data_IF_082041555692
#
_entry.id   IF_082041555692
#
_cell.length_a   1.000
_cell.length_b   1.000
_cell.length_c   1.000
_cell.angle_alpha   90.00
_cell.angle_beta   90.00
_cell.angle_gamma   90.00
#
_symmetry.space_group_name_H-M   'P 1'
#
loop_
_entity.id
_entity.type
_entity.pdbx_description
1 polymer ?
#
# COMPACT_ATOMS: atom_id res chain seq x y z
N UNK A 1 18.67 10.47 -43.17
CA UNK A 1 17.50 9.49 -42.63
C UNK A 1 17.48 9.50 -41.17
N UNK A 2 15.78 10.21 -41.17
CA UNK A 2 15.24 10.48 -39.42
C UNK A 2 14.72 8.74 -39.14
N UNK A 3 15.53 8.43 -37.74
CA UNK A 3 14.67 6.97 -37.48
C UNK A 3 13.87 7.92 -37.00
N UNK A 4 12.52 7.66 -37.80
CA UNK A 4 11.42 8.17 -37.15
C UNK A 4 10.59 7.53 -35.69
N UNK A 5 10.81 6.14 -35.63
CA UNK A 5 10.72 5.59 -34.58
C UNK A 5 11.16 4.66 -33.43
N UNK A 6 11.71 4.65 -32.45
CA UNK A 6 12.31 3.67 -31.47
C UNK A 6 11.21 3.55 -30.85
N UNK A 7 10.24 2.98 -31.39
CA UNK A 7 9.37 1.77 -30.61
C UNK A 7 9.71 0.21 -30.80
N UNK A 8 10.34 -0.07 -29.33
CA UNK A 8 10.70 -1.52 -28.99
C UNK A 8 9.28 -2.05 -28.64
N UNK A 9 8.71 -3.34 -29.31
CA UNK A 9 7.20 -4.01 -29.33
C UNK A 9 8.11 -5.59 -28.55
N UNK A 10 7.11 -5.40 -27.60
CA UNK A 10 7.41 -7.06 -26.84
C UNK A 10 5.93 -7.30 -27.07
N UNK A 11 6.24 -8.67 -27.91
CA UNK A 11 4.97 -9.78 -28.27
C UNK A 11 5.25 -11.04 -27.76
N UNK A 12 4.58 -11.53 -26.80
CA UNK A 12 4.40 -12.81 -26.34
C UNK A 12 3.26 -13.89 -27.26
N UNK A 13 3.29 -14.66 -27.00
CA UNK A 13 2.00 -15.71 -27.35
C UNK A 13 1.99 -16.74 -26.03
N UNK A 14 2.60 -16.98 -24.78
CA UNK A 14 2.24 -17.31 -23.54
C UNK A 14 1.70 -16.91 -22.85
N UNK A 15 0.75 -17.83 -22.82
CA UNK A 15 -0.91 -17.64 -22.42
C UNK A 15 -0.78 -17.91 -20.68
N UNK A 16 -0.18 -18.55 -19.87
CA UNK A 16 0.08 -18.77 -18.70
C UNK A 16 2.15 -18.69 -18.28
N UNK A 17 2.32 -19.26 -17.19
CA UNK A 17 3.66 -19.24 -16.80
C UNK A 17 4.80 -20.50 -17.20
N UNK A 18 5.48 -19.70 -17.93
CA UNK A 18 6.80 -20.87 -18.45
C UNK A 18 8.08 -20.37 -17.95
N UNK A 19 9.07 -21.28 -17.67
CA UNK A 19 10.15 -21.15 -17.27
C UNK A 19 11.32 -20.52 -18.70
N UNK A 20 10.85 -20.96 -19.82
CA UNK A 20 11.36 -20.22 -21.16
C UNK A 20 9.79 -19.86 -22.03
N UNK A 21 9.82 -18.59 -22.40
CA UNK A 21 8.91 -17.81 -23.28
C UNK A 21 10.21 -17.13 -24.29
N UNK A 22 9.28 -17.26 -25.57
CA UNK A 22 10.44 -15.94 -26.11
C UNK A 22 9.25 -14.78 -26.66
N UNK A 23 9.71 -13.39 -26.53
CA UNK A 23 9.47 -12.84 -26.90
C UNK A 23 10.43 -11.99 -27.85
N UNK A 24 9.69 -11.39 -29.21
CA UNK A 24 10.63 -10.82 -29.79
C UNK A 24 10.40 -9.51 -29.71
N UNK A 25 11.97 -8.77 -29.71
CA UNK A 25 12.34 -7.18 -29.68
C UNK A 25 12.65 -7.46 -30.93
N UNK A 26 11.95 -6.09 -31.25
CA UNK A 26 12.30 -5.22 -32.69
C UNK A 26 12.65 -4.15 -32.50
N UNK A 27 13.72 -3.50 -33.51
CA UNK A 27 14.45 -2.48 -33.62
C UNK A 27 14.94 -1.93 -35.18
N UNK A 28 13.57 -1.35 -35.69
CA UNK A 28 13.59 -1.17 -36.92
C UNK A 28 13.55 -2.41 -38.06
N UNK A 29 14.33 -2.83 -38.84
CA UNK A 29 14.63 -4.22 -39.81
C UNK A 29 15.23 -5.35 -38.76
N UNK A 30 15.56 -5.15 -37.77
CA UNK A 30 16.13 -5.91 -36.88
C UNK A 30 15.22 -6.92 -35.96
N UNK A 31 15.00 -7.99 -35.72
CA UNK A 31 14.12 -8.54 -35.06
C UNK A 31 15.63 -9.92 -34.51
N UNK A 32 15.47 -9.37 -32.64
CA UNK A 32 15.91 -10.59 -31.73
C UNK A 32 14.98 -11.37 -31.05
N UNK A 33 14.98 -12.58 -31.04
CA UNK A 33 14.33 -13.11 -29.81
C UNK A 33 14.98 -13.45 -28.70
N UNK A 34 14.58 -13.08 -27.92
CA UNK A 34 14.82 -13.30 -25.99
C UNK A 34 14.24 -14.36 -25.48
N UNK A 35 14.83 -15.26 -24.99
CA UNK A 35 14.20 -16.32 -24.08
C UNK A 35 14.30 -15.34 -22.59
N UNK A 36 13.12 -15.06 -21.62
CA UNK A 36 12.65 -15.00 -20.71
C UNK A 36 12.27 -15.87 -20.14
N UNK A 37 12.20 -15.94 -18.88
CA UNK A 37 10.96 -16.44 -17.55
C UNK A 37 9.75 -15.85 -17.27
N UNK A 38 8.58 -16.20 -17.35
CA UNK A 38 7.46 -15.35 -17.22
C UNK A 38 6.90 -16.01 -15.99
N UNK A 39 6.94 -15.49 -15.21
CA UNK A 39 5.97 -15.47 -13.89
C UNK A 39 4.48 -14.72 -13.90
N UNK A 40 3.63 -16.54 -14.20
CA UNK A 40 1.74 -15.78 -14.06
C UNK A 40 1.48 -15.55 -12.90
N UNK A 41 0.69 -14.47 -12.37
CA UNK A 41 -0.20 -15.02 -11.20
C UNK A 41 -1.17 -15.79 -11.11
N UNK A 42 -1.36 -16.90 -10.19
CA UNK A 42 -2.14 -17.90 -9.50
C UNK A 42 -3.47 -17.74 -8.85
N UNK A 43 -3.17 -17.10 -7.81
CA UNK A 43 -4.40 -17.00 -6.67
C UNK A 43 -3.79 -15.69 -6.01
N UNK A 44 -4.36 -14.32 -5.51
CA UNK A 44 -3.96 -13.88 -4.23
C UNK A 44 -4.65 -13.79 -3.07
N UNK A 45 -3.96 -13.72 -2.47
CA UNK A 45 -4.32 -14.09 -0.62
C UNK A 45 -4.14 -12.44 0.12
N UNK A 46 -5.28 -12.22 1.01
CA UNK A 46 -4.89 -11.13 1.78
C UNK A 46 -4.44 -11.83 3.13
N UNK A 47 -3.95 -10.81 3.91
CA UNK A 47 -3.52 -10.84 5.21
C UNK A 47 -4.24 -9.08 6.20
N UNK A 48 -4.21 -9.22 7.03
CA UNK A 48 -4.31 -7.71 7.70
C UNK A 48 -3.50 -7.89 9.17
N UNK A 49 -3.25 -6.68 9.59
CA UNK A 49 -2.67 -6.41 11.12
C UNK A 49 -3.56 -6.47 11.94
N UNK A 50 -5.16 -6.33 11.81
CA UNK A 50 -5.75 -6.40 12.68
C UNK A 50 -7.20 -6.89 11.74
N UNK A 51 -8.36 -7.37 11.94
CA UNK A 51 -9.31 -7.50 11.57
C UNK A 51 -10.36 -6.85 11.88
N UNK A 52 -10.25 -6.35 13.03
CA UNK A 52 -11.31 -5.65 14.28
C UNK A 52 -10.70 -4.04 14.68
N UNK A 53 -11.35 -3.23 13.72
CA UNK A 53 -11.03 -1.81 13.91
C UNK A 53 -11.80 -1.23 15.47
N UNK A 54 -11.18 -1.50 16.43
CA UNK A 54 -11.51 -0.77 17.80
C UNK A 54 -11.66 0.93 17.78
N UNK A 55 -12.54 1.53 18.73
CA UNK A 55 -12.05 2.39 18.93
C UNK A 55 -11.40 2.91 19.99
N UNK A 56 -10.24 4.30 19.80
CA UNK A 56 -9.37 4.94 20.45
C UNK A 56 -9.76 5.92 21.29
N UNK A 57 -10.16 6.24 22.37
CA UNK A 57 -11.08 7.70 22.93
C UNK A 57 -9.85 8.02 24.20
N UNK A 58 -9.78 9.43 24.47
CA UNK A 58 -9.24 9.92 25.55
C UNK A 58 -10.22 9.97 26.84
N UNK A 59 -10.59 8.86 27.52
CA UNK A 59 -11.76 9.31 28.75
C UNK A 59 -13.20 9.16 28.10
N UNK A 60 -13.87 9.76 29.06
CA UNK A 60 -15.39 9.80 28.35
C UNK A 60 -15.25 11.14 27.12
N UNK A 61 -14.74 11.20 26.90
CA UNK A 61 -15.16 12.25 25.51
C UNK A 61 -14.88 11.55 24.44
N UNK A 62 -15.56 11.64 23.67
CA UNK A 62 -16.00 11.67 21.93
C UNK A 62 -15.37 12.52 20.98
N UNK A 63 -14.84 13.85 21.84
CA UNK A 63 -14.21 14.97 20.97
C UNK A 63 -12.95 14.12 20.14
N UNK A 64 -12.31 13.14 20.46
CA UNK A 64 -10.73 12.41 20.23
C UNK A 64 -11.41 11.48 19.46
N UNK A 65 -12.38 10.90 19.28
CA UNK A 65 -12.50 9.37 19.54
C UNK A 65 -12.31 9.39 17.89
N UNK A 66 -11.73 8.05 17.58
CA UNK A 66 -11.25 7.68 15.97
C UNK A 66 -11.35 6.17 16.06
N UNK A 67 -11.88 5.36 15.56
CA UNK A 67 -11.52 3.93 14.99
C UNK A 67 -9.89 3.65 14.37
N UNK A 68 -9.69 2.34 14.71
CA UNK A 68 -8.23 1.99 14.08
C UNK A 68 -8.20 2.34 12.70
N UNK A 69 -6.76 1.96 12.59
CA UNK A 69 -6.12 1.86 11.22
C UNK A 69 -6.03 0.21 10.79
N UNK A 70 -5.97 -0.42 10.24
CA UNK A 70 -4.97 -1.98 9.70
C UNK A 70 -4.57 -1.83 8.32
N UNK A 71 -3.47 -2.09 8.17
CA UNK A 71 -2.49 -2.79 7.19
C UNK A 71 -2.89 -4.07 7.11
N UNK A 72 -3.75 -4.01 5.68
CA UNK A 72 -3.99 -5.19 4.76
C UNK A 72 -3.00 -5.26 3.45
N UNK A 73 -2.36 -6.41 3.47
CA UNK A 73 -1.15 -7.31 2.47
C UNK A 73 -2.13 -7.80 1.39
N UNK A 74 -1.43 -7.66 0.10
CA UNK A 74 -1.38 -8.66 -0.81
C UNK A 74 -0.96 -9.56 -1.35
N UNK A 75 -0.59 -10.67 -0.83
CA UNK A 75 0.34 -11.61 -1.09
C UNK A 75 -0.21 -12.20 -2.59
N UNK A 76 0.79 -12.32 -3.86
CA UNK A 76 0.42 -12.92 -5.35
C UNK A 76 1.11 -14.46 -4.71
N UNK A 77 0.45 -15.49 -5.58
CA UNK A 77 1.43 -16.68 -5.86
C UNK A 77 1.23 -16.76 -7.09
N UNK A 78 3.05 -16.76 -7.48
CA UNK A 78 3.23 -16.44 -8.97
C UNK A 78 3.71 -17.89 -9.19
N UNK A 79 3.81 -18.30 -10.67
CA UNK A 79 4.39 -19.56 -11.18
C UNK A 79 4.92 -19.27 -12.56
N UNK A 80 5.62 -20.29 -12.83
CA UNK A 80 6.06 -20.48 -14.23
C UNK A 80 5.82 -21.88 -14.60
N UNK A 81 4.61 -22.43 -14.55
CA UNK A 81 4.26 -23.89 -14.42
C UNK A 81 5.23 -25.05 -13.94
N UNK A 82 6.59 -24.88 -13.68
CA UNK A 82 7.32 -25.68 -12.61
C UNK A 82 7.88 -24.95 -11.04
N UNK A 83 7.63 -23.86 -11.21
CA UNK A 83 7.96 -23.35 -10.06
C UNK A 83 6.86 -22.41 -9.47
N UNK A 84 6.92 -22.42 -8.00
CA UNK A 84 6.12 -21.27 -7.51
C UNK A 84 7.00 -20.04 -6.54
N UNK A 85 6.47 -19.10 -6.42
CA UNK A 85 7.22 -17.88 -5.88
C UNK A 85 5.78 -17.41 -4.93
N UNK A 86 6.17 -16.10 -3.99
CA UNK A 86 5.00 -15.53 -3.51
C UNK A 86 5.98 -14.30 -3.62
N UNK A 87 4.96 -13.26 -3.95
CA UNK A 87 5.10 -11.67 -4.06
C UNK A 87 4.11 -11.14 -3.45
N UNK A 88 5.03 -9.85 -2.58
CA UNK A 88 4.05 -8.70 -2.25
C UNK A 88 3.52 -8.03 -3.23
N UNK A 89 2.30 -7.41 -3.64
CA UNK A 89 1.73 -6.86 -4.88
C UNK A 89 0.66 -6.23 -4.30
N UNK A 90 1.04 -5.72 -3.06
CA UNK A 90 0.20 -4.23 -2.08
C UNK A 90 0.08 -3.07 -2.73
N UNK A 91 0.92 -2.65 -3.67
CA UNK A 91 0.56 -1.57 -4.22
C UNK A 91 0.45 -1.63 -5.54
N UNK A 92 0.39 -2.54 -5.96
CA UNK A 92 -0.70 -3.38 -7.63
C UNK A 92 -1.46 -3.53 -7.88
N UNK A 93 -2.56 -4.04 -6.23
CA UNK A 93 -3.50 -4.32 -7.08
C UNK A 93 -4.23 -3.27 -6.97
N UNK A 94 -5.84 -3.14 -7.48
CA UNK A 94 -6.90 -2.26 -6.96
C UNK A 94 -7.69 -2.56 -5.57
N UNK A 95 -7.75 -2.16 -5.07
CA UNK A 95 -8.52 -2.15 -3.93
C UNK A 95 -9.58 -1.30 -3.66
N UNK A 96 -10.85 -2.01 -2.79
CA UNK A 96 -12.13 -1.79 -3.27
C UNK A 96 -12.73 -1.96 -1.61
N UNK A 97 -13.80 -1.45 -1.47
CA UNK A 97 -14.59 -1.34 0.07
C UNK A 97 -16.01 -1.99 -0.33
N UNK A 98 -16.92 -2.53 -0.25
CA UNK A 98 -18.02 -3.04 -0.18
C UNK A 98 -18.66 -1.86 0.57
N UNK A 99 -18.37 -1.38 1.86
CA UNK A 99 -19.24 -0.12 2.30
C UNK A 99 -18.31 0.84 3.01
N UNK A 100 -17.71 1.78 1.88
CA UNK A 100 -16.59 3.10 2.02
C UNK A 100 -16.83 3.93 3.19
N UNK A 101 -17.95 3.38 3.38
CA UNK A 101 -18.33 4.86 4.85
C UNK A 101 -18.44 4.17 6.31
N UNK A 102 -17.82 2.72 6.15
CA UNK A 102 -17.64 2.24 7.25
C UNK A 102 -16.19 1.88 7.23
N UNK A 103 -15.83 1.11 6.44
CA UNK A 103 -14.18 1.05 6.30
C UNK A 103 -13.59 1.51 4.68
N UNK A 104 -13.01 2.27 4.90
CA UNK A 104 -12.28 3.02 3.35
C UNK A 104 -10.74 2.77 3.67
N UNK A 105 -10.02 2.24 2.30
CA UNK A 105 -8.89 1.48 1.88
C UNK A 105 -8.07 2.18 0.55
N UNK A 106 -7.01 2.71 1.55
CA UNK A 106 -5.71 3.13 0.54
C UNK A 106 -5.36 2.37 -0.41
N UNK A 107 -4.62 3.14 -0.98
CA UNK A 107 -3.69 2.15 -2.55
C UNK A 107 -2.31 1.16 -1.88
N UNK A 108 -1.91 1.82 -0.85
CA UNK A 108 -1.03 0.89 -0.05
C UNK A 108 -1.51 0.02 0.94
N UNK A 109 -2.80 -0.05 0.68
CA UNK A 109 -3.52 -1.29 1.65
C UNK A 109 -3.58 -0.89 3.21
N UNK A 110 -3.83 0.55 3.58
CA UNK A 110 -4.35 1.08 4.73
C UNK A 110 -5.76 1.28 5.03
N UNK A 111 -6.14 -0.05 5.72
CA UNK A 111 -7.80 0.31 6.18
C UNK A 111 -8.07 1.13 6.78
N UNK A 112 -8.69 2.05 7.10
CA UNK A 112 -9.11 2.74 8.06
C UNK A 112 -10.70 2.97 8.53
N UNK A 113 -11.26 2.19 9.85
CA UNK A 113 -12.40 2.46 10.23
C UNK A 113 -12.90 4.07 10.61
N UNK A 114 -14.21 3.91 10.19
CA UNK A 114 -15.20 5.26 9.75
C UNK A 114 -16.41 5.43 10.71
N UNK A 115 -17.09 4.45 11.10
CA UNK A 115 -18.29 4.03 11.19
C UNK A 115 -18.27 2.79 12.02
N UNK A 116 -18.67 2.45 13.10
CA UNK A 116 -19.12 1.20 13.20
C UNK A 116 -20.57 0.15 12.58
N UNK A 117 -19.69 -0.86 12.01
CA UNK A 117 -20.23 -1.89 11.36
C UNK A 117 -19.67 -2.76 10.71
N UNK A 118 -19.50 -3.39 9.16
CA UNK A 118 -18.83 -4.50 8.62
C UNK A 118 -18.50 -3.98 7.49
N UNK A 119 -16.95 -4.26 6.98
CA UNK A 119 -17.04 -4.32 5.30
C UNK A 119 -16.10 -4.94 4.70
N UNK A 120 -16.01 -5.83 3.42
CA UNK A 120 -15.87 -6.66 2.80
C UNK A 120 -14.30 -5.69 2.19
N UNK A 121 -13.39 -5.71 2.33
CA UNK A 121 -12.07 -5.24 1.68
C UNK A 121 -11.49 -6.32 0.56
N UNK A 122 -11.57 -5.74 -0.71
CA UNK A 122 -11.14 -6.71 -1.62
C UNK A 122 -10.23 -5.88 -2.66
N UNK A 123 -9.30 -6.86 -3.32
CA UNK A 123 -8.47 -6.88 -3.85
C UNK A 123 -8.07 -7.36 -5.62
N UNK A 124 -8.19 -6.22 -6.18
CA UNK A 124 -8.33 -6.87 -8.05
C UNK A 124 -7.12 -6.91 -8.32
N UNK A 125 -6.02 -7.82 -8.82
CA UNK A 125 -4.64 -8.13 -9.12
C UNK A 125 -5.14 -8.09 -11.10
N UNK A 126 -4.82 -7.31 -11.98
CA UNK A 126 -5.34 -7.19 -13.33
C UNK A 126 -6.20 -7.43 -14.03
N UNK A 127 -7.37 -6.96 -12.81
CA UNK A 127 -9.00 -6.95 -13.28
C UNK A 127 -9.44 -7.83 -13.84
N UNK A 128 -10.36 -7.39 -15.38
CA UNK A 128 -10.80 -8.44 -16.44
C UNK A 128 -9.43 -9.07 -17.24
N UNK A 129 -8.25 -8.32 -17.23
CA UNK A 129 -7.40 -8.50 -18.07
C UNK A 129 -6.53 -10.29 -17.37
N UNK A 130 -6.61 -10.60 -16.59
CA UNK A 130 -6.15 -11.70 -16.08
C UNK A 130 -7.78 -12.51 -15.45
N UNK A 131 -7.80 -13.68 -15.71
CA UNK A 131 -8.66 -14.52 -15.28
C UNK A 131 -8.72 -15.14 -13.78
N UNK A 132 -8.12 -14.12 -12.67
CA UNK A 132 -8.15 -14.33 -11.01
C UNK A 132 -9.13 -13.75 -10.22
N UNK A 133 -9.69 -14.65 -9.66
CA UNK A 133 -10.66 -14.24 -8.48
C UNK A 133 -10.05 -13.27 -7.79
N UNK A 134 -10.66 -11.94 -7.41
CA UNK A 134 -10.65 -10.93 -6.85
C UNK A 134 -10.16 -11.54 -5.60
N UNK A 135 -8.92 -11.13 -4.23
CA UNK A 135 -9.15 -11.95 -3.02
C UNK A 135 -10.26 -11.00 -1.90
N UNK A 136 -10.60 -11.58 -0.82
CA UNK A 136 -11.63 -10.29 -0.17
C UNK A 136 -11.54 -10.59 1.46
N UNK A 137 -11.55 -9.65 1.88
CA UNK A 137 -11.18 -10.10 3.29
C UNK A 137 -11.96 -8.65 4.21
N UNK A 138 -12.46 -9.73 5.55
CA UNK A 138 -13.82 -8.72 5.77
C UNK A 138 -13.31 -8.23 7.10
N UNK A 139 -13.12 -6.58 7.37
CA UNK A 139 -13.33 -5.88 8.20
C UNK A 139 -14.42 -5.59 8.95
N UNK A 140 -13.94 -5.78 10.52
CA UNK A 140 -14.90 -5.30 11.56
C UNK A 140 -14.95 -3.97 12.47
N UNK A 141 -15.41 -2.87 12.52
CA UNK A 141 -15.59 -1.82 13.16
C UNK A 141 -16.63 -1.30 14.17
N UNK A 142 -15.83 -1.75 15.42
CA UNK A 142 -16.58 -1.66 16.47
C UNK A 142 -16.58 -0.46 17.95
N UNK A 143 -17.03 0.06 18.52
CA UNK A 143 -17.08 0.20 19.78
C UNK A 143 -16.39 0.59 20.85
N UNK A 144 -16.05 -0.90 20.56
CA UNK A 144 -15.12 -2.12 21.73
C UNK A 144 -13.88 -0.57 21.68
N UNK A 145 -13.74 -0.22 23.43
CA UNK A 145 -12.25 0.36 23.63
C UNK A 145 -10.89 0.23 23.82
N UNK A 146 -10.49 0.72 22.95
CA UNK A 146 -9.10 -0.42 23.13
C UNK A 146 -8.00 1.00 23.43
N UNK A 147 -7.24 0.17 24.53
CA UNK A 147 -6.56 1.12 25.30
C UNK A 147 -4.88 1.34 24.20
N UNK A 148 -4.63 2.50 24.81
CA UNK A 148 -3.21 2.95 24.02
C UNK A 148 -2.10 2.14 24.46
N UNK A 149 -1.50 0.99 23.75
CA UNK A 149 -0.64 -0.09 24.42
C UNK A 149 0.88 0.74 24.14
N UNK A 150 1.30 1.85 23.04
CA UNK A 150 2.57 2.66 22.94
C UNK A 150 2.17 3.86 22.26
N UNK A 151 2.61 4.34 22.29
CA UNK A 151 3.16 5.92 21.45
C UNK A 151 4.31 6.53 21.00
N UNK A 152 4.53 6.07 20.11
CA UNK A 152 5.85 6.89 19.40
C UNK A 152 5.60 8.19 18.58
N UNK A 153 6.69 8.89 19.47
CA UNK A 153 6.74 10.41 19.27
C UNK A 153 8.23 10.99 18.63
N UNK A 154 7.74 10.75 17.18
CA UNK A 154 9.28 11.67 16.85
C UNK A 154 8.90 13.16 16.87
N UNK A 155 9.82 13.39 17.08
CA UNK A 155 10.22 15.09 17.57
C UNK A 155 11.06 15.76 16.24
N UNK A 156 10.80 16.15 15.42
CA UNK A 156 12.07 16.88 14.64
C UNK A 156 12.38 18.16 15.17
N UNK A 157 13.19 18.41 16.42
CA UNK A 157 13.81 19.78 16.56
C UNK A 157 14.91 19.92 15.65
N UNK A 158 14.04 21.24 14.33
CA UNK A 158 15.02 21.88 13.93
C UNK A 158 14.64 23.77 14.49
N UNK A 159 15.35 24.23 15.46
CA UNK A 159 15.29 25.34 15.38
C UNK A 159 16.56 26.26 16.21
N UNK A 160 16.46 27.21 15.22
CA UNK A 160 17.64 28.26 15.34
C UNK A 160 16.56 29.52 16.57
N UNK A 161 16.99 29.60 17.39
CA UNK A 161 16.22 30.40 18.48
C UNK A 161 17.02 31.82 18.57
N UNK A 162 16.57 32.59 17.47
CA UNK A 162 16.98 33.80 17.38
C UNK A 162 16.10 35.07 18.02
N UNK A 163 16.59 35.63 18.88
CA UNK A 163 17.71 36.65 19.08
C UNK A 163 18.21 36.56 21.31
N UNK A 164 17.08 36.16 21.81
CA UNK A 164 17.15 35.97 23.22
C UNK A 164 16.45 34.32 23.99
N UNK A 165 16.74 33.27 23.25
CA UNK A 165 16.24 31.77 24.24
C UNK A 165 17.30 31.75 25.51
N UNK A 166 17.10 31.76 26.52
CA UNK A 166 17.41 30.65 27.18
C UNK A 166 16.98 29.37 27.60
N UNK A 167 17.59 28.48 27.64
CA UNK A 167 16.78 27.30 27.65
C UNK A 167 16.17 27.44 29.16
N UNK A 168 15.24 27.30 29.27
CA UNK A 168 14.19 26.51 30.24
C UNK A 168 14.28 25.51 30.04
N UNK A 169 14.52 24.84 31.84
CA UNK A 169 14.07 23.18 31.72
C UNK A 169 12.74 23.05 31.17
N UNK A 170 12.60 21.98 30.28
CA UNK A 170 11.38 21.17 29.76
C UNK A 170 11.40 20.72 31.50
N UNK A 171 9.83 21.40 31.78
CA UNK A 171 8.62 20.51 32.70
C UNK A 171 8.62 18.55 32.24
N UNK A 172 8.56 17.81 32.94
CA UNK A 172 8.47 16.68 32.31
C UNK A 172 6.86 16.18 32.14
N UNK A 173 6.18 17.19 31.96
CA UNK A 173 4.52 16.87 32.17
C UNK A 173 4.25 18.27 31.33
N UNK A 174 4.66 18.66 30.19
CA UNK A 174 3.99 19.26 29.36
C UNK A 174 2.79 18.70 28.38
N UNK A 175 2.28 19.17 28.02
CA UNK A 175 0.86 18.94 26.92
C UNK A 175 1.48 19.62 25.73
N UNK A 176 1.77 18.53 25.11
CA UNK A 176 2.17 18.92 23.47
C UNK A 176 0.61 18.91 22.97
N UNK A 177 -0.19 20.03 22.26
CA UNK A 177 -1.58 19.99 21.06
C UNK A 177 -0.51 19.95 19.89
N UNK A 178 -0.09 18.70 19.21
CA UNK A 178 0.31 18.83 17.62
C UNK A 178 -0.18 19.98 17.18
N UNK A 179 0.50 20.70 16.58
CA UNK A 179 -0.29 21.55 15.55
C UNK A 179 1.01 20.44 13.96
N UNK A 180 -0.28 19.71 13.10
CA UNK A 180 0.33 18.99 12.04
C UNK A 180 0.26 20.45 10.70
N UNK A 181 1.28 20.63 10.97
CA UNK A 181 1.58 21.45 9.04
C UNK A 181 2.29 20.96 8.52
N UNK A 182 1.60 20.03 7.35
CA UNK A 182 2.39 19.39 6.85
C UNK A 182 3.24 20.35 5.97
N UNK A 183 4.54 20.35 5.70
CA UNK A 183 4.89 21.01 4.59
C UNK A 183 5.77 19.93 3.90
N UNK A 184 5.31 19.56 2.82
CA UNK A 184 6.14 18.25 1.86
C UNK A 184 6.78 19.01 1.37
N UNK A 185 8.37 18.35 1.48
CA UNK A 185 9.34 18.95 0.36
C UNK A 185 9.74 17.75 -0.45
N UNK A 186 9.44 18.06 -1.88
CA UNK A 186 9.67 16.89 -2.68
C UNK A 186 11.47 16.89 -3.20
N UNK A 187 11.85 15.91 -2.23
CA UNK A 187 13.37 15.54 -3.11
C UNK A 187 13.61 14.82 -4.35
N UNK A 188 13.60 15.04 -5.55
CA UNK A 188 13.83 13.77 -6.36
C UNK A 188 15.23 13.36 -6.73
N UNK A 189 15.69 12.08 -5.71
CA UNK A 189 16.71 11.71 -5.94
C UNK A 189 17.10 10.96 -7.94
N UNK A 190 17.38 11.56 -8.53
CA UNK A 190 17.91 11.30 -10.12
C UNK A 190 18.96 11.83 -11.07
N UNK A 191 20.24 11.47 -9.88
CA UNK A 191 22.00 11.74 -10.68
C UNK A 191 22.06 10.65 -9.60
N UNK A 192 22.42 9.47 -10.19
CA UNK A 192 23.75 9.04 -11.40
C UNK A 192 23.39 7.76 -12.39
#
# INVERSE_FOLDING_TARGET
>A
LALVECVVGLTSSATAGASAAAVTVAYGNFTAAVVYRVWFPLSVALSTSDAFLGLITRGSSQACARFQTAQVTATATLTTGENSTLADVTDLVTWSSSAPSVVSVASDGVASGLTSGSADVTADLFGDEVALSPAVLSLVVAEDLVAISGLDVVAFTGVDWGTTASLGSVAPSATLVPAFNITQSLTAEGAE
#
